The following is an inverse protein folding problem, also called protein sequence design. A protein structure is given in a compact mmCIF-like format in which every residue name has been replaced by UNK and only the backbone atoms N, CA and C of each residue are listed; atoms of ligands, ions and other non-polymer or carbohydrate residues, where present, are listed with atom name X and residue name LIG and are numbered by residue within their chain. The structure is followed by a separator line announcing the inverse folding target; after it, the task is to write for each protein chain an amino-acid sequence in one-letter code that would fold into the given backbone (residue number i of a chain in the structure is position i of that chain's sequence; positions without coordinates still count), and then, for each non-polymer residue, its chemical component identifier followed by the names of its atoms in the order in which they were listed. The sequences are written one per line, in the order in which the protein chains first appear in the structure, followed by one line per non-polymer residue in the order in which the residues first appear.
data_IF_859660157006
#
_entry.id   IF_859660157006
#
_cell.length_a   1.000
_cell.length_b   1.000
_cell.length_c   1.000
_cell.angle_alpha   90.00
_cell.angle_beta   90.00
_cell.angle_gamma   90.00
#
_symmetry.space_group_name_H-M   'P 1'
#
loop_
_entity.id
_entity.type
_entity.pdbx_description
1 polymer ?
#
# COMPACT_ATOMS: atom_id res chain seq x y z
N UNK A 1 -4.36 16.54 10.60
CA UNK A 1 -3.01 16.29 10.93
C UNK A 1 -2.23 15.57 10.71
N UNK A 2 -1.22 15.44 10.06
CA UNK A 2 -0.40 14.47 9.78
C UNK A 2 0.62 13.96 10.95
N UNK A 3 0.49 12.48 11.06
CA UNK A 3 1.30 11.89 11.93
C UNK A 3 2.47 12.23 11.61
N UNK A 4 3.54 11.54 13.19
CA UNK A 4 5.22 12.07 13.05
C UNK A 4 5.65 10.88 11.73
N UNK A 5 4.94 9.68 11.90
CA UNK A 5 5.23 8.79 10.73
C UNK A 5 5.33 8.79 9.13
N UNK A 6 4.17 9.57 8.95
CA UNK A 6 3.70 9.97 7.85
C UNK A 6 4.92 11.49 7.75
N UNK A 7 5.15 12.18 7.90
CA UNK A 7 6.01 13.19 8.19
C UNK A 7 7.44 12.49 7.79
N UNK A 8 7.77 11.39 8.75
CA UNK A 8 8.98 10.93 8.70
C UNK A 8 9.71 10.11 7.21
N UNK A 9 8.31 9.57 6.21
CA UNK A 9 8.21 8.52 5.59
C UNK A 9 7.86 9.18 4.09
N UNK A 10 7.70 10.39 4.13
CA UNK A 10 7.21 11.40 3.21
C UNK A 10 6.34 11.09 1.98
N UNK A 11 5.20 10.50 3.19
CA UNK A 11 3.93 10.33 2.24
C UNK A 11 2.76 11.74 3.12
N UNK A 12 2.58 12.37 1.95
CA UNK A 12 1.86 13.11 1.70
C UNK A 12 0.46 12.88 1.21
N UNK A 13 -0.68 13.09 1.94
CA UNK A 13 -2.01 12.72 1.21
C UNK A 13 -2.39 13.81 0.61
N UNK A 14 -2.65 14.25 -0.60
CA UNK A 14 -3.28 15.56 -0.92
C UNK A 14 -4.94 15.35 -1.53
N UNK A 15 -5.63 16.20 -1.35
CA UNK A 15 -6.95 15.88 -1.80
C UNK A 15 -7.22 16.39 -3.24
N UNK A 16 -8.03 14.73 -3.43
CA UNK A 16 -8.14 14.82 -4.85
C UNK A 16 -9.23 15.88 -5.58
N UNK A 17 -9.61 16.08 -6.77
CA UNK A 17 -10.66 17.14 -6.91
C UNK A 17 -12.32 15.97 -7.31
N UNK A 18 -11.70 15.00 -6.86
CA UNK A 18 -13.07 14.31 -6.75
C UNK A 18 -14.05 14.80 -5.48
N UNK A 19 -15.23 15.42 -5.51
CA UNK A 19 -16.26 15.78 -4.66
C UNK A 19 -17.37 14.47 -4.15
N UNK A 20 -17.53 14.04 -3.25
CA UNK A 20 -18.27 12.45 -2.96
C UNK A 20 -19.37 13.50 -1.44
N UNK A 21 -20.76 13.56 -1.40
CA UNK A 21 -21.59 14.04 -0.24
C UNK A 21 -21.66 12.33 0.37
N UNK A 22 -22.02 12.27 1.45
CA UNK A 22 -22.65 10.90 1.80
C UNK A 22 -24.30 11.22 1.90
N UNK A 23 -24.40 9.72 1.06
CA UNK A 23 -25.86 8.87 0.05
C UNK A 23 -26.12 9.85 -0.85
N UNK A 24 -25.21 10.57 -1.58
CA UNK A 24 -25.06 11.84 -2.55
C UNK A 24 -24.71 10.96 -3.83
N UNK A 25 -25.28 10.11 -4.44
CA UNK A 25 -24.58 9.15 -5.47
C UNK A 25 -24.85 10.19 -6.95
N UNK A 26 -23.25 9.91 -7.39
CA UNK A 26 -23.11 10.94 -8.35
C UNK A 26 -22.61 9.90 -9.61
N UNK A 27 -23.18 10.24 -10.88
CA UNK A 27 -22.71 9.24 -11.82
C UNK A 27 -22.16 10.25 -13.32
N UNK A 28 -20.99 9.62 -13.59
CA UNK A 28 -19.87 10.41 -14.68
C UNK A 28 -19.60 12.27 -14.29
N UNK A 29 -19.42 12.58 -13.23
CA UNK A 29 -18.73 13.64 -12.96
C UNK A 29 -17.41 13.80 -13.36
N UNK A 30 -16.99 15.10 -13.75
CA UNK A 30 -15.94 15.31 -14.38
C UNK A 30 -14.65 15.90 -13.41
N UNK A 31 -13.73 14.91 -13.51
CA UNK A 31 -12.43 15.73 -12.04
C UNK A 31 -12.07 16.67 -13.13
N UNK A 32 -11.22 16.36 -14.07
CA UNK A 32 -10.42 17.79 -14.86
C UNK A 32 -10.32 17.39 -16.23
N UNK A 33 -9.38 17.92 -16.91
CA UNK A 33 -9.65 18.19 -18.29
C UNK A 33 -7.91 18.74 -18.71
N UNK A 34 -6.89 17.66 -18.98
CA UNK A 34 -5.45 18.15 -19.12
C UNK A 34 -4.81 17.64 -20.49
N UNK A 35 -4.63 18.70 -20.93
CA UNK A 35 -3.74 18.69 -22.41
C UNK A 35 -2.46 18.18 -22.04
N UNK A 36 -1.65 17.25 -22.24
CA UNK A 36 -1.06 16.65 -22.06
C UNK A 36 0.72 17.10 -22.84
N UNK A 37 1.73 16.99 -22.93
CA UNK A 37 3.08 17.23 -23.87
C UNK A 37 3.45 15.94 -24.48
N UNK A 38 4.00 16.06 -25.05
CA UNK A 38 5.19 14.65 -25.64
C UNK A 38 6.22 13.63 -24.65
N UNK A 39 6.24 14.74 -23.28
CA UNK A 39 7.32 14.66 -22.61
C UNK A 39 6.57 13.90 -21.27
N UNK A 40 5.10 14.32 -21.03
CA UNK A 40 4.24 14.07 -20.30
C UNK A 40 3.72 12.39 -20.48
N UNK A 41 3.56 12.75 -22.09
CA UNK A 41 3.06 11.45 -22.07
C UNK A 41 3.54 10.24 -22.47
N UNK A 42 5.16 10.41 -22.67
CA UNK A 42 5.82 9.19 -22.67
C UNK A 42 6.32 8.71 -21.28
N UNK A 43 6.31 9.89 -20.20
CA UNK A 43 6.08 9.65 -18.94
C UNK A 43 4.52 8.76 -18.39
N UNK A 44 3.76 8.78 -19.02
CA UNK A 44 2.83 8.41 -18.03
C UNK A 44 2.90 7.00 -19.21
N UNK A 45 2.91 7.17 -20.07
CA UNK A 45 3.42 5.82 -20.77
C UNK A 45 4.71 4.52 -20.31
N UNK A 46 5.27 5.51 -19.42
CA UNK A 46 6.42 4.21 -19.08
C UNK A 46 5.85 3.85 -17.49
N UNK A 47 4.99 4.78 -16.98
CA UNK A 47 4.57 4.24 -16.01
C UNK A 47 3.36 3.67 -15.37
N UNK A 48 2.15 3.61 -16.75
CA UNK A 48 1.54 2.08 -16.77
C UNK A 48 2.05 1.32 -17.65
N UNK A 49 3.27 0.94 -18.01
CA UNK A 49 4.50 -0.31 -18.54
C UNK A 49 5.20 -1.00 -17.18
N UNK A 50 5.64 0.02 -16.25
CA UNK A 50 5.81 -0.39 -15.20
C UNK A 50 5.02 -0.68 -13.76
N UNK A 51 3.59 -0.86 -14.14
CA UNK A 51 2.51 -1.41 -13.68
C UNK A 51 2.27 -0.12 -12.52
N UNK A 52 2.13 0.86 -12.77
CA UNK A 52 1.96 1.92 -11.25
C UNK A 52 0.22 1.73 -11.04
N UNK A 53 0.41 1.98 -9.85
CA UNK A 53 -0.75 2.32 -8.56
C UNK A 53 -1.39 3.35 -8.28
N UNK A 54 -2.75 3.85 -8.78
CA UNK A 54 -2.76 4.90 -7.55
C UNK A 54 -3.66 4.43 -6.41
N UNK A 55 -3.47 5.11 -5.12
CA UNK A 55 -3.79 4.93 -4.08
C UNK A 55 -4.56 5.65 -3.89
N UNK A 56 -6.44 5.54 -2.98
CA UNK A 56 -7.19 6.52 -2.72
C UNK A 56 -7.15 6.48 -1.23
N UNK A 57 -7.60 7.20 -0.57
CA UNK A 57 -8.38 6.95 1.12
C UNK A 57 -9.76 7.85 1.19
N UNK A 58 -10.53 6.99 1.89
CA UNK A 58 -11.75 8.02 2.20
C UNK A 58 -11.92 7.66 3.51
N UNK A 59 -12.24 8.59 5.13
CA UNK A 59 -11.90 8.09 6.30
C UNK A 59 -11.14 7.45 6.85
N UNK A 60 -10.09 7.17 7.00
CA UNK A 60 -8.80 6.30 6.73
C UNK A 60 -9.09 4.79 6.30
N UNK A 61 -10.63 4.88 4.99
CA UNK A 61 -10.35 3.38 4.53
C UNK A 61 -9.24 3.64 3.18
N UNK A 62 -8.50 2.86 2.92
CA UNK A 62 -7.68 2.42 1.72
C UNK A 62 -8.53 1.70 0.31
N UNK A 63 -8.57 2.56 -0.63
CA UNK A 63 -9.15 1.93 -2.19
C UNK A 63 -8.75 0.33 -1.97
N UNK A 64 -9.43 -0.22 -2.74
CA UNK A 64 -9.25 -1.92 -3.19
C UNK A 64 -10.16 -2.35 -4.57
N UNK A 65 -9.80 -2.43 -4.85
CA UNK A 65 -9.93 -3.62 -6.49
C UNK A 65 -10.02 -4.82 -6.03
N UNK A 66 -11.12 -5.62 -6.52
CA UNK A 66 -11.07 -7.32 -6.71
C UNK A 66 -10.41 -7.54 -7.66
N UNK A 67 -9.07 -8.50 -7.18
CA UNK A 67 -8.41 -9.22 -7.98
C UNK A 67 -9.31 -10.40 -7.86
N UNK A 68 -8.76 -11.54 -9.06
CA UNK A 68 -9.23 -12.89 -9.00
C UNK A 68 -8.10 -13.54 -9.59
N UNK A 69 -8.46 -15.00 -8.63
CA UNK A 69 -7.41 -16.00 -8.78
C UNK A 69 -7.95 -17.19 -8.76
N UNK A 70 -7.34 -18.16 -9.03
CA UNK A 70 -8.21 -19.52 -9.29
C UNK A 70 -8.92 -20.31 -8.36
N UNK A 71 -8.32 -19.61 -6.97
CA UNK A 71 -9.00 -20.04 -5.48
C UNK A 71 -10.20 -18.82 -5.47
N UNK A 72 -10.38 -17.67 -5.68
CA UNK A 72 -11.37 -17.05 -5.78
C UNK A 72 -11.16 -15.01 -5.71
N UNK A 73 -12.02 -14.14 -5.66
CA UNK A 73 -10.84 -12.88 -4.98
C UNK A 73 -10.25 -12.60 -4.39
N UNK A 74 -9.06 -11.83 -4.32
CA UNK A 74 -8.95 -11.04 -3.20
C UNK A 74 -8.70 -9.42 -3.40
N UNK A 75 -8.62 -8.64 -2.25
CA UNK A 75 -8.32 -7.37 -2.58
C UNK A 75 -6.75 -7.58 -3.18
N UNK A 76 -6.56 -6.01 -4.03
CA UNK A 76 -5.37 -5.48 -3.91
C UNK A 76 -5.97 -4.06 -4.07
N UNK A 77 -4.58 -3.18 -3.20
CA UNK A 77 -4.70 -2.26 -2.71
C UNK A 77 -4.67 -1.09 -3.91
N UNK A 78 -5.05 0.18 -3.97
CA UNK A 78 -4.92 0.68 -5.02
C UNK A 78 -5.90 0.22 -6.36
N UNK A 79 -5.70 1.58 -7.64
CA UNK A 79 -5.94 0.86 -8.56
C UNK A 79 -5.04 1.05 -9.89
N UNK A 80 -4.28 0.22 -10.73
CA UNK A 80 -3.62 0.61 -11.57
C UNK A 80 -4.00 1.78 -12.73
N UNK A 81 -3.03 2.73 -12.98
CA UNK A 81 -3.15 3.93 -14.05
C UNK A 81 -3.88 3.60 -15.20
N UNK A 82 -3.50 2.34 -15.57
CA UNK A 82 -3.48 2.09 -16.75
C UNK A 82 -3.15 0.88 -17.11
N UNK A 83 -3.44 -0.11 -18.59
CA UNK A 83 -3.45 -1.66 -18.73
C UNK A 83 -2.25 -1.45 -20.29
N UNK A 84 -0.93 -1.59 -20.26
CA UNK A 84 0.16 -2.12 -21.18
C UNK A 84 -0.46 -3.72 -21.98
N UNK A 85 -1.14 -2.95 -23.17
CA UNK A 85 -1.77 -4.40 -23.96
C UNK A 85 -1.38 -4.37 -25.68
N UNK A 86 -0.71 -5.60 -26.28
CA UNK A 86 -0.72 -5.14 -27.79
C UNK A 86 0.28 -4.32 -28.11
N UNK A 87 1.57 -3.90 -27.25
CA UNK A 87 2.25 -3.02 -27.69
C UNK A 87 1.85 -1.51 -27.73
N UNK A 88 0.51 -1.46 -26.52
CA UNK A 88 -0.41 -0.10 -26.52
C UNK A 88 -0.56 0.12 -25.32
N UNK A 89 -0.08 1.73 -24.22
CA UNK A 89 -0.81 1.60 -22.96
C UNK A 89 -2.18 2.99 -23.23
N UNK A 90 -2.74 1.93 -22.69
CA UNK A 90 -4.52 1.94 -22.40
C UNK A 90 -4.81 2.89 -21.14
N UNK A 91 -5.17 3.83 -20.86
CA UNK A 91 -5.31 4.88 -19.67
C UNK A 91 -6.64 4.38 -19.04
N UNK A 92 -6.49 3.85 -17.48
CA UNK A 92 -7.68 4.15 -17.12
C UNK A 92 -7.99 5.85 -16.27
N UNK A 93 -8.95 6.41 -17.01
CA UNK A 93 -9.73 7.96 -17.13
C UNK A 93 -10.64 8.23 -16.45
N UNK A 94 -11.79 6.65 -16.06
CA UNK A 94 -12.66 6.79 -15.30
C UNK A 94 -12.87 5.78 -14.38
N UNK A 95 -13.28 6.34 -13.27
CA UNK A 95 -13.17 5.63 -12.50
C UNK A 95 -14.70 5.46 -11.44
N UNK A 96 -15.00 4.08 -11.33
CA UNK A 96 -16.30 3.89 -10.70
C UNK A 96 -15.65 3.35 -9.14
N UNK A 97 -16.19 4.21 -8.33
CA UNK A 97 -15.76 4.24 -6.66
C UNK A 97 -17.33 3.61 -5.81
N UNK A 98 -17.12 2.48 -4.96
CA UNK A 98 -18.56 2.35 -4.14
C UNK A 98 -17.55 2.44 -3.58
N UNK A 99 -18.42 3.51 -2.35
CA UNK A 99 -18.19 3.65 -0.76
C UNK A 99 -19.31 2.81 0.08
N UNK A 100 -19.01 1.57 0.78
CA UNK A 100 -19.42 0.23 1.55
C UNK A 100 -20.27 1.69 2.81
N UNK A 101 -21.22 2.00 3.53
CA UNK A 101 -21.20 2.34 4.59
C UNK A 101 -21.96 1.33 5.78
N UNK A 102 -21.64 1.72 6.98
CA UNK A 102 -22.57 0.92 8.08
C UNK A 102 -23.37 2.00 8.42
N UNK A 103 -24.57 1.81 8.90
CA UNK A 103 -25.28 2.70 9.42
C UNK A 103 -25.31 2.45 10.73
N UNK A 104 -24.62 3.27 11.69
CA UNK A 104 -25.36 2.92 13.37
C UNK A 104 -26.30 2.96 13.74
N UNK A 105 -26.33 1.94 15.08
CA UNK A 105 -27.43 1.48 15.58
C UNK A 105 -27.71 3.17 16.78
N UNK A 106 -26.36 3.82 17.11
CA UNK A 106 -26.75 5.15 18.16
C UNK A 106 -26.60 6.45 16.75
N UNK A 107 -27.33 6.91 17.56
CA UNK A 107 -27.42 8.56 16.68
C UNK A 107 -26.67 9.52 17.33
N UNK A 108 -26.32 10.60 16.61
CA UNK A 108 -25.26 11.67 16.80
C UNK A 108 -25.59 11.91 18.67
N UNK A 109 -26.69 12.39 18.89
CA UNK A 109 -27.12 12.20 20.34
C UNK A 109 -26.45 11.19 21.35
N UNK A 110 -26.09 9.76 21.02
CA UNK A 110 -25.72 9.13 21.89
C UNK A 110 -24.09 8.52 22.18
N UNK A 111 -24.01 9.09 20.51
CA UNK A 111 -22.40 9.20 20.78
C UNK A 111 -21.89 10.47 21.16
N UNK A 112 -23.06 11.40 21.62
CA UNK A 112 -21.91 12.91 22.44
C UNK A 112 -21.48 13.70 20.87
N UNK A 113 -22.04 13.48 19.50
CA UNK A 113 -21.44 14.54 18.83
C UNK A 113 -21.55 15.88 18.70
N UNK A 114 -20.80 16.91 18.95
CA UNK A 114 -20.52 18.29 18.74
C UNK A 114 -22.11 18.68 17.92
N UNK A 115 -22.86 19.75 18.35
CA UNK A 115 -23.56 20.58 17.33
C UNK A 115 -24.53 19.33 16.31
N UNK A 116 -24.65 18.29 16.82
CA UNK A 116 -26.24 17.25 15.82
C UNK A 116 -27.00 16.58 16.51
N UNK A 117 -28.05 16.89 16.35
CA UNK A 117 -28.92 16.31 17.94
C UNK A 117 -29.59 15.50 17.11
N UNK A 118 -29.75 14.11 16.94
CA UNK A 118 -30.55 12.57 16.76
C UNK A 118 -30.53 12.60 14.94
N UNK A 119 -29.27 13.25 14.19
CA UNK A 119 -28.80 12.36 13.03
C UNK A 119 -28.12 11.29 13.12
N UNK A 120 -28.41 10.64 12.06
CA UNK A 120 -28.26 9.28 12.23
C UNK A 120 -26.34 9.46 11.44
N UNK A 121 -25.64 8.24 12.19
CA UNK A 121 -24.39 7.93 12.25
C UNK A 121 -24.20 7.27 10.76
N UNK A 122 -23.18 7.57 10.09
CA UNK A 122 -22.73 6.59 9.19
C UNK A 122 -21.17 6.22 9.40
N UNK A 123 -20.92 5.14 9.29
CA UNK A 123 -19.35 4.53 9.62
C UNK A 123 -18.60 4.14 8.05
N UNK A 124 -17.85 4.27 7.05
CA UNK A 124 -17.75 3.81 6.47
C UNK A 124 -16.61 2.74 6.62
N UNK A 125 -16.95 1.68 5.89
CA UNK A 125 -16.77 -0.17 6.15
C UNK A 125 -16.02 -0.25 5.22
N UNK A 126 -15.83 0.24 3.76
CA UNK A 126 -15.62 -0.19 2.45
C UNK A 126 -15.11 0.76 1.22
N UNK A 127 -13.99 0.78 0.98
CA UNK A 127 -13.95 1.23 -0.47
C UNK A 127 -13.58 1.09 -1.93
N UNK A 128 -14.31 0.16 -2.96
CA UNK A 128 -14.15 -0.37 -3.66
C UNK A 128 -14.03 0.62 -4.98
N UNK A 129 -13.09 -0.13 -5.59
CA UNK A 129 -12.67 0.56 -6.96
C UNK A 129 -12.77 -0.28 -8.15
N UNK A 130 -12.90 0.68 -9.55
CA UNK A 130 -13.01 -0.28 -10.77
C UNK A 130 -12.98 0.95 -11.91
N UNK A 131 -12.05 0.65 -12.02
CA UNK A 131 -10.86 1.49 -13.32
C UNK A 131 -11.29 0.83 -14.52
N UNK A 132 -11.57 2.25 -15.43
CA UNK A 132 -12.02 1.91 -16.88
C UNK A 132 -11.79 2.89 -17.62
N UNK A 133 -11.35 2.73 -19.10
CA UNK A 133 -10.71 3.27 -19.96
C UNK A 133 -11.99 3.72 -21.21
N UNK A 134 -12.00 4.94 -21.14
CA UNK A 134 -12.79 5.75 -21.99
C UNK A 134 -12.29 7.02 -22.50
N UNK A 135 -12.02 7.20 -24.08
CA UNK A 135 -11.82 8.02 -24.91
C UNK A 135 -12.88 8.80 -25.09
N UNK A 136 -12.74 10.19 -25.19
CA UNK A 136 -14.00 11.49 -25.57
C UNK A 136 -13.71 12.44 -26.51
N UNK A 137 -13.33 11.65 -27.52
CA UNK A 137 -12.86 12.20 -28.62
C UNK A 137 -12.80 13.86 -28.92
N UNK A 138 -12.57 14.20 -28.04
CA UNK A 138 -12.19 15.68 -27.61
C UNK A 138 -13.62 16.49 -27.33
N UNK A 139 -15.01 15.76 -26.89
CA UNK A 139 -15.94 16.37 -26.99
C UNK A 139 -15.94 17.28 -25.70
N UNK A 140 -17.21 18.31 -26.05
CA UNK A 140 -18.00 19.43 -24.83
C UNK A 140 -18.06 18.12 -23.66
N UNK A 141 -18.00 18.90 -22.52
CA UNK A 141 -18.39 18.62 -21.15
C UNK A 141 -19.62 18.32 -21.37
N UNK A 142 -20.71 18.44 -21.88
CA UNK A 142 -22.37 17.81 -21.65
C UNK A 142 -22.12 16.72 -22.59
N UNK A 143 -21.36 16.91 -23.78
CA UNK A 143 -21.48 15.23 -24.74
C UNK A 143 -20.33 14.51 -23.72
N UNK A 144 -19.44 14.74 -23.13
CA UNK A 144 -18.92 13.83 -22.10
C UNK A 144 -19.23 13.32 -20.89
N UNK A 145 -20.15 14.04 -20.49
CA UNK A 145 -21.07 13.27 -19.32
C UNK A 145 -22.18 12.17 -19.96
N UNK A 146 -22.60 12.72 -21.40
CA UNK A 146 -23.67 11.56 -21.79
C UNK A 146 -23.26 10.39 -22.25
N UNK A 147 -21.43 10.31 -23.31
CA UNK A 147 -20.97 9.26 -23.32
C UNK A 147 -20.70 8.38 -22.18
N UNK A 148 -20.40 8.92 -21.22
CA UNK A 148 -20.25 8.77 -20.11
C UNK A 148 -21.32 8.00 -19.72
N UNK A 149 -22.54 8.45 -19.36
CA UNK A 149 -23.89 7.78 -18.78
C UNK A 149 -24.01 6.16 -19.78
N UNK A 150 -23.90 6.40 -20.92
CA UNK A 150 -24.02 5.81 -22.19
C UNK A 150 -23.41 4.55 -22.16
N UNK A 151 -22.01 4.53 -21.32
CA UNK A 151 -21.27 3.09 -21.43
C UNK A 151 -20.55 3.84 -23.17
N UNK A 152 -20.29 4.50 -23.63
CA UNK A 152 -20.24 4.55 -24.65
C UNK A 152 -18.80 5.38 -25.08
N UNK A 153 -17.93 4.58 -25.41
CA UNK A 153 -16.45 4.92 -25.83
C UNK A 153 -15.40 3.69 -25.98
N UNK A 154 -14.59 4.12 -26.47
CA UNK A 154 -13.44 3.56 -26.89
C UNK A 154 -12.27 3.31 -26.00
N UNK A 155 -11.36 2.33 -25.47
CA UNK A 155 -10.40 2.53 -24.55
C UNK A 155 -9.37 3.69 -25.06
N UNK A 156 -9.21 4.72 -24.23
CA UNK A 156 -8.25 5.64 -24.70
C UNK A 156 -6.39 5.34 -24.36
N UNK A 157 -6.49 4.94 -26.02
CA UNK A 157 -4.83 4.62 -25.96
C UNK A 157 -3.84 6.10 -26.01
N UNK A 158 -2.92 5.95 -24.66
CA UNK A 158 -1.91 7.00 -24.68
C UNK A 158 -0.96 7.28 -26.00
N UNK A 159 -1.11 7.85 -26.59
CA UNK A 159 -0.29 8.38 -28.08
C UNK A 159 0.99 8.52 -27.59
N UNK A 160 1.93 8.28 -28.96
CA UNK A 160 3.11 8.58 -28.81
C UNK A 160 3.50 9.66 -29.73
N UNK A 161 2.57 10.58 -30.36
CA UNK A 161 2.98 11.34 -30.99
C UNK A 161 3.27 12.52 -30.20
N UNK A 162 4.10 13.62 -30.74
CA UNK A 162 4.45 14.87 -30.25
C UNK A 162 3.50 15.83 -30.16
N UNK A 163 2.27 15.65 -30.89
CA UNK A 163 1.45 16.92 -30.80
C UNK A 163 0.26 16.76 -29.72
N UNK A 164 1.00 15.97 -28.21
CA UNK A 164 0.09 15.97 -26.91
C UNK A 164 -1.44 15.41 -27.64
N UNK A 165 -1.81 15.19 -26.14
CA UNK A 165 -3.10 14.84 -26.43
C UNK A 165 -4.00 15.41 -25.61
N UNK A 166 -5.12 15.72 -25.09
CA UNK A 166 -6.30 15.54 -24.25
C UNK A 166 -6.73 14.58 -23.36
N UNK A 167 -6.58 14.58 -22.35
CA UNK A 167 -6.99 13.71 -21.49
C UNK A 167 -8.30 14.38 -20.43
N UNK A 168 -9.65 13.70 -20.57
CA UNK A 168 -10.50 13.86 -19.57
C UNK A 168 -10.55 13.04 -18.53
N UNK A 169 -10.44 12.51 -17.44
CA UNK A 169 -10.94 11.93 -16.26
C UNK A 169 -11.89 12.39 -15.68
N UNK A 170 -12.97 11.57 -15.54
CA UNK A 170 -14.73 11.53 -14.88
C UNK A 170 -14.26 10.24 -13.82
N UNK A 171 -15.60 10.03 -12.89
CA UNK A 171 -15.69 9.26 -11.85
C UNK A 171 -17.43 8.95 -11.64
N UNK A 172 -17.58 8.15 -11.02
CA UNK A 172 -18.44 7.89 -10.46
C UNK A 172 -18.39 7.38 -8.77
N UNK A 173 -19.80 7.99 -8.15
CA UNK A 173 -19.33 7.18 -6.31
C UNK A 173 -20.79 7.17 -6.38
N UNK A 174 -21.53 5.91 -5.54
CA UNK A 174 -22.07 5.07 -5.14
C UNK A 174 -22.04 4.63 -3.49
N UNK A 175 -22.99 4.98 -3.23
CA UNK A 175 -23.04 4.31 -1.68
C UNK A 175 -23.49 3.02 -1.48
N UNK A 176 -23.53 2.05 -0.62
CA UNK A 176 -24.02 1.35 -0.66
C UNK A 176 -23.73 0.55 0.91
N UNK A 177 -25.12 0.39 1.84
CA UNK A 177 -25.10 0.03 3.12
C UNK A 177 -24.62 -1.30 3.14
N UNK A 178 -23.67 -1.66 3.90
CA UNK A 178 -23.32 -2.69 4.53
C UNK A 178 -23.40 -3.73 5.69
N UNK A 179 -23.52 -4.66 6.05
CA UNK A 179 -23.74 -5.51 7.84
C UNK A 179 -22.41 -5.51 8.18
N UNK A 180 -21.55 -5.18 7.59
CA UNK A 180 -19.96 -5.01 8.15
C UNK A 180 -19.93 -4.01 9.59
N UNK A 181 -19.63 -4.55 10.62
CA UNK A 181 -19.46 -3.19 11.70
C UNK A 181 -18.24 -2.74 11.30
N UNK A 182 -18.10 -1.25 12.09
CA UNK A 182 -16.85 -0.66 11.84
C UNK A 182 -15.59 -1.05 12.35
N UNK A 183 -16.01 -2.29 13.36
CA UNK A 183 -14.87 -2.38 14.54
C UNK A 183 -13.81 -3.50 13.61
N UNK A 184 -14.34 -4.44 12.94
CA UNK A 184 -13.58 -5.42 12.01
C UNK A 184 -13.81 -4.96 9.93
N UNK A 185 -14.00 -3.61 9.45
CA UNK A 185 -13.98 -3.10 8.49
C UNK A 185 -12.99 -3.71 8.12
N UNK A 186 -11.16 -3.56 8.51
CA UNK A 186 -10.86 -4.08 8.01
C UNK A 186 -9.89 -5.39 7.37
N UNK A 187 -10.67 -6.64 8.36
CA UNK A 187 -10.23 -7.72 8.30
C UNK A 187 -10.58 -8.39 6.65
N UNK A 188 -11.42 -7.84 5.65
CA UNK A 188 -12.13 -8.12 4.63
C UNK A 188 -10.56 -7.52 3.47
N UNK A 189 -10.30 -6.42 3.93
CA UNK A 189 -8.60 -6.26 3.29
C UNK A 189 -7.80 -6.66 3.94
N UNK A 190 -7.58 -7.09 5.01
CA UNK A 190 -6.16 -8.11 5.23
C UNK A 190 -6.27 -9.71 4.97
N UNK A 191 -7.22 -9.77 4.11
CA UNK A 191 -7.34 -11.13 3.27
C UNK A 191 -6.09 -11.39 2.18
N UNK A 192 -5.41 -11.71 2.54
CA UNK A 192 -3.83 -11.89 1.18
C UNK A 192 -4.19 -12.48 0.20
N UNK A 193 -3.39 -11.95 -0.85
CA UNK A 193 -3.48 -12.77 -2.27
C UNK A 193 -3.15 -14.26 -1.84
N UNK A 194 -3.71 -15.48 -2.03
CA UNK A 194 -3.65 -16.50 -1.79
C UNK A 194 -2.20 -17.06 -2.26
N UNK A 195 -1.70 -16.45 -3.11
CA UNK A 195 0.07 -16.69 -4.34
C UNK A 195 0.98 -15.86 -3.32
N UNK A 196 0.57 -14.63 -2.99
CA UNK A 196 1.44 -14.10 -1.74
C UNK A 196 2.21 -14.67 -0.61
N UNK A 197 1.29 -15.93 -0.40
CA UNK A 197 1.45 -16.73 0.71
C UNK A 197 2.24 -17.90 0.47
N UNK A 198 2.89 -17.98 -0.73
CA UNK A 198 3.99 -18.73 -0.75
C UNK A 198 5.41 -18.27 -0.60
N UNK A 199 5.42 -16.79 -1.09
CA UNK A 199 6.77 -16.05 -1.17
C UNK A 199 7.02 -15.88 0.52
N UNK A 200 5.84 -15.63 0.89
CA UNK A 200 6.52 -15.00 2.61
C UNK A 200 7.20 -16.29 3.19
N UNK A 201 6.85 -17.78 3.48
CA UNK A 201 7.66 -18.83 4.47
C UNK A 201 8.77 -18.62 3.74
N UNK A 202 9.36 -18.39 2.41
CA UNK A 202 10.67 -17.74 2.10
C UNK A 202 10.96 -17.14 2.56
N UNK A 203 10.48 -15.81 2.93
CA UNK A 203 11.59 -14.80 3.61
C UNK A 203 11.35 -15.07 4.95
N UNK A 204 10.85 -15.87 5.55
CA UNK A 204 10.96 -16.36 6.91
C UNK A 204 11.69 -17.18 7.67
N UNK A 205 11.48 -18.22 6.39
CA UNK A 205 13.25 -19.21 6.09
C UNK A 205 14.34 -18.50 5.52
N UNK A 206 14.50 -17.55 4.94
CA UNK A 206 15.85 -16.75 4.93
C UNK A 206 16.25 -15.91 6.06
N UNK A 207 15.25 -15.37 6.66
CA UNK A 207 15.34 -15.14 7.61
C UNK A 207 15.97 -15.54 9.05
N UNK A 208 15.52 -17.15 9.10
CA UNK A 208 15.67 -18.18 10.32
C UNK A 208 17.68 -18.53 9.70
N UNK A 209 17.57 -18.99 8.37
CA UNK A 209 18.66 -19.24 8.01
C UNK A 209 19.99 -18.02 8.36
N UNK A 210 19.83 -16.77 8.02
CA UNK A 210 20.87 -15.68 8.47
C UNK A 210 20.80 -15.23 10.28
N UNK A 211 19.81 -16.08 10.68
CA UNK A 211 19.75 -15.59 12.14
C UNK A 211 20.66 -16.94 12.85
N UNK A 212 20.30 -17.61 12.58
CA UNK A 212 21.40 -19.01 12.96
C UNK A 212 22.51 -19.16 12.52
N UNK A 213 22.93 -18.79 11.67
CA UNK A 213 24.54 -18.53 10.92
C UNK A 213 25.10 -17.33 11.79
N UNK A 214 24.26 -16.11 11.73
CA UNK A 214 25.11 -15.42 12.63
C UNK A 214 25.10 -15.28 13.93
N UNK A 215 24.96 -15.98 14.80
CA UNK A 215 24.37 -16.98 16.26
C UNK A 215 25.43 -17.84 16.11
N UNK A 216 25.36 -18.99 15.31
CA UNK A 216 26.84 -19.89 15.07
C UNK A 216 28.15 -19.14 15.06
N UNK A 217 28.55 -17.97 14.23
CA UNK A 217 29.15 -17.46 14.42
C UNK A 217 30.04 -16.62 15.50
N UNK A 218 28.53 -16.04 16.42
CA UNK A 218 29.19 -15.12 17.39
C UNK A 218 29.27 -16.59 18.37
N UNK A 219 28.97 -17.72 18.37
CA UNK A 219 29.15 -18.75 19.74
C UNK A 219 30.66 -19.20 19.24
N UNK A 220 30.94 -19.16 18.02
CA UNK A 220 32.40 -19.72 17.90
C UNK A 220 33.71 -18.76 18.01
N UNK A 221 33.37 -17.57 17.55
CA UNK A 221 34.26 -16.49 18.15
C UNK A 221 33.98 -16.59 20.18
N UNK A 222 33.19 -16.66 20.38
CA UNK A 222 32.74 -16.53 21.67
C UNK A 222 33.69 -18.06 22.67
N UNK A 223 33.64 -19.16 22.12
CA UNK A 223 34.19 -20.13 22.41
C UNK A 223 35.59 -19.90 22.24
N UNK A 224 35.94 -19.77 20.90
CA UNK A 224 37.32 -19.70 20.82
C UNK A 224 37.96 -18.52 22.17
N UNK A 225 37.70 -17.42 22.06
CA UNK A 225 38.23 -16.39 22.86
C UNK A 225 37.77 -16.72 24.66
N UNK A 226 37.19 -17.89 25.47
CA UNK A 226 36.79 -18.42 26.48
C UNK A 226 37.94 -19.44 26.16
N UNK A 227 38.55 -20.37 25.14
CA UNK A 227 39.39 -21.72 25.75
C UNK A 227 40.50 -20.68 25.79
N UNK A 228 41.17 -20.02 24.83
CA UNK A 228 42.18 -19.58 24.58
C UNK A 228 41.95 -18.62 26.56
N UNK A 229 41.39 -17.85 26.67
CA UNK A 229 41.71 -17.36 28.34
C UNK A 229 41.89 -18.21 29.27
N UNK A 230 40.80 -19.63 28.55
CA UNK A 230 41.27 -21.11 30.30
C UNK A 230 42.80 -21.18 29.74
N UNK A 231 43.26 -21.40 28.78
CA UNK A 231 44.50 -21.71 28.29
C UNK A 231 45.60 -21.11 29.24
N UNK A 232 45.49 -19.52 28.89
CA UNK A 232 46.21 -18.56 29.28
C UNK A 232 46.32 -18.43 30.78
N UNK A 233 44.91 -18.51 31.54
CA UNK A 233 45.28 -18.72 33.06
C UNK A 233 45.59 -20.10 33.72
N UNK A 234 45.70 -21.17 32.82
CA UNK A 234 46.24 -22.46 33.29
C UNK A 234 48.21 -22.79 33.39
N UNK A 235 48.43 -21.84 32.31
CA UNK A 235 49.83 -21.80 32.04
C UNK A 235 50.26 -20.40 33.17
N UNK A 236 49.49 -19.47 33.61
CA UNK A 236 50.07 -18.70 34.55
C UNK A 236 50.31 -19.31 35.90
N UNK A 237 49.30 -20.03 36.03
CA UNK A 237 49.03 -21.02 37.38
C UNK A 237 50.12 -21.77 37.22
N UNK A 238 50.28 -22.52 36.66
CA UNK A 238 51.51 -23.09 35.96
C UNK A 238 52.81 -22.74 36.71
N UNK A 239 52.84 -21.63 35.51
CA UNK A 239 54.09 -20.74 35.86
C UNK A 239 54.53 -20.30 37.11
N UNK A 240 53.00 -19.87 38.08
CA UNK A 240 52.99 -19.17 39.13
C UNK A 240 53.98 -20.29 40.32
N UNK A 241 53.25 -21.58 40.08
CA UNK A 241 53.74 -22.99 40.70
C UNK A 241 55.70 -22.88 40.51
N UNK A 242 55.60 -23.13 39.29
CA UNK A 242 56.98 -23.31 39.13
C UNK A 242 58.23 -22.02 39.77
N UNK A 243 57.20 -20.46 39.72
CA UNK A 243 58.00 -19.64 40.37
C UNK A 243 58.61 -19.81 41.73
N UNK A 244 57.22 -20.56 42.47
CA UNK A 244 57.52 -20.55 44.24
C UNK A 244 58.38 -22.09 44.12
N UNK A 245 58.28 -22.90 43.37
CA UNK A 245 59.26 -23.86 43.66
C UNK A 245 60.52 -23.25 43.75
N UNK A 246 61.17 -22.30 42.91
CA UNK A 246 62.11 -22.11 42.58
C UNK A 246 62.74 -20.55 43.40
N UNK A 247 61.81 -19.97 44.29
CA UNK A 247 62.02 -19.03 45.28
C UNK A 247 62.53 -19.36 46.43
N UNK A 248 62.39 -20.72 46.99
CA UNK A 248 63.20 -20.95 48.14
C UNK A 248 64.91 -21.15 47.98
N UNK A 249 65.64 -21.13 47.00
CA UNK A 249 66.91 -21.43 46.49
C UNK A 249 67.73 -20.35 46.56
N UNK A 250 66.97 -19.49 46.59
CA UNK A 250 67.92 -17.76 46.18
C UNK A 250 68.11 -17.53 47.70
N UNK A 251 68.80 -17.94 48.87
CA UNK A 251 69.63 -17.40 49.89
C UNK A 251 71.11 -18.22 49.86
N UNK A 252 72.06 -17.59 49.75
CA UNK A 252 73.07 -17.85 50.25
C UNK A 252 74.07 -17.22 49.50
N UNK A 253 74.27 -16.23 49.70
CA UNK A 253 76.15 -15.81 50.47
C UNK A 253 75.82 -14.65 51.34
#
# INVERSE_FOLDING_TARGET
MPNLGEILMGERDELTAMKAYMLGDRTCSIQCTKTLNAKQLKALREKIQEDYYMHLNVDNMALVIRGTSGEGSYPILGMPIGKFQDGDAVLHNHYKLLIKYHKSEFSATDLNIKNRKDDEVFNIVGFEGSPESRDYEDASEKEIVKQCKNNAGKPLVVSSNPAGQKITFTYDVTFEESDIKWATRWDNLLEADPDLRHVQWVVILNSIAITLFLTALVAVVLFRTVYLDFARYNNIDDSAEAQEETGWKQVNT
#
